data_IF_384724721802
#
_entry.id   IF_384724721802
#
_cell.length_a   1.000
_cell.length_b   1.000
_cell.length_c   1.000
_cell.angle_alpha   90.00
_cell.angle_beta   90.00
_cell.angle_gamma   90.00
#
_symmetry.space_group_name_H-M   'P 1'
#
loop_
_entity.id
_entity.type
_entity.pdbx_description
1 polymer ?
#
# COMPACT_ATOMS: atom_id res chain seq x y z
N UNK A 1 -6.27 43.98 47.67
CA UNK A 1 -6.12 42.81 47.44
C UNK A 1 -4.80 42.45 46.37
N UNK A 2 -4.31 41.75 46.39
CA UNK A 2 -3.20 41.23 45.27
C UNK A 2 -3.78 40.84 44.24
N UNK A 3 -3.44 41.21 43.33
CA UNK A 3 -3.84 40.90 42.00
C UNK A 3 -3.52 39.71 41.92
N UNK A 4 -4.20 38.93 41.23
CA UNK A 4 -3.85 38.11 40.92
C UNK A 4 -3.33 37.70 39.88
N UNK A 5 -2.27 37.46 39.98
CA UNK A 5 -1.21 37.05 38.80
C UNK A 5 -1.98 36.31 38.10
N UNK A 6 -1.77 36.71 37.09
CA UNK A 6 -1.76 36.34 35.63
C UNK A 6 -0.43 36.01 35.29
N UNK A 7 -0.07 35.01 35.74
CA UNK A 7 1.43 34.80 35.38
C UNK A 7 0.38 34.53 33.79
N UNK A 8 0.51 34.57 32.40
CA UNK A 8 0.27 34.34 31.22
C UNK A 8 0.75 32.59 31.28
N UNK A 9 -0.40 32.13 31.23
CA UNK A 9 0.23 30.61 31.15
C UNK A 9 0.54 30.51 29.77
N UNK A 10 1.43 29.88 29.46
CA UNK A 10 1.91 29.48 28.29
C UNK A 10 0.82 28.91 27.56
N UNK A 11 0.07 28.73 26.31
CA UNK A 11 -0.26 28.43 25.79
C UNK A 11 -0.41 26.93 25.50
N UNK A 12 -0.86 25.86 25.53
CA UNK A 12 -0.36 24.50 25.52
C UNK A 12 0.30 24.27 24.63
N UNK A 13 1.27 23.64 24.17
CA UNK A 13 1.78 23.37 22.81
C UNK A 13 1.12 22.65 22.12
N UNK A 14 1.15 23.11 20.70
CA UNK A 14 0.13 23.02 20.18
C UNK A 14 0.04 21.31 19.68
N UNK A 15 -1.02 20.57 19.34
CA UNK A 15 -0.95 19.56 19.27
C UNK A 15 -0.50 18.95 18.34
N UNK A 16 0.22 17.60 18.40
CA UNK A 16 1.22 17.33 17.06
C UNK A 16 -0.30 17.47 16.09
N UNK A 17 0.36 17.54 14.67
CA UNK A 17 -0.43 17.30 13.40
C UNK A 17 -1.00 15.98 13.28
N UNK A 18 -2.05 16.13 12.80
CA UNK A 18 -3.29 14.89 12.61
C UNK A 18 -2.41 14.15 11.84
N UNK A 19 -2.06 12.74 12.03
CA UNK A 19 -1.89 11.66 11.09
C UNK A 19 -3.23 11.61 9.81
N UNK A 20 -2.41 11.86 8.72
CA UNK A 20 -3.83 11.66 7.62
C UNK A 20 -3.40 10.48 6.84
N UNK A 21 -2.63 9.85 6.50
CA UNK A 21 -1.78 9.21 5.58
C UNK A 21 -0.59 8.22 5.49
N UNK A 22 -1.35 6.96 5.29
CA UNK A 22 0.03 6.12 5.24
C UNK A 22 -0.06 5.97 3.70
N UNK A 23 1.35 5.83 3.27
CA UNK A 23 2.40 5.24 2.50
C UNK A 23 3.54 4.12 2.82
N UNK A 24 3.39 3.64 1.94
CA UNK A 24 4.54 2.43 1.56
C UNK A 24 4.57 1.63 0.67
N UNK A 25 5.75 0.62 0.43
CA UNK A 25 5.72 -0.24 -0.34
C UNK A 25 6.18 -1.64 0.01
N UNK A 26 5.46 -2.66 -0.66
CA UNK A 26 6.56 -4.08 0.22
C UNK A 26 6.75 -4.70 -1.45
N UNK A 27 8.32 -5.23 -0.94
CA UNK A 27 8.90 -6.04 -1.92
C UNK A 27 8.58 -7.33 -1.96
N UNK A 28 7.66 -7.92 -3.00
CA UNK A 28 7.66 -9.47 -2.07
C UNK A 28 9.00 -10.33 -3.23
N UNK A 29 8.78 -11.60 -2.10
CA UNK A 29 9.76 -12.45 -2.29
C UNK A 29 8.68 -13.55 -3.75
N UNK A 30 9.15 -13.36 -4.50
CA UNK A 30 7.84 -14.10 -5.82
C UNK A 30 7.32 -15.46 -5.05
N UNK A 31 8.10 -16.09 -4.42
CA UNK A 31 8.15 -17.26 -3.69
C UNK A 31 6.99 -17.77 -2.43
N UNK A 32 7.16 -16.51 -2.02
CA UNK A 32 6.21 -16.21 -0.48
C UNK A 32 5.35 -15.09 -0.74
N UNK A 33 5.19 -14.87 -2.03
CA UNK A 33 4.67 -13.59 -2.45
C UNK A 33 2.87 -13.50 -1.69
N UNK A 34 2.38 -14.89 -1.57
CA UNK A 34 1.13 -14.85 -1.53
C UNK A 34 1.19 -14.81 0.13
N UNK A 35 1.78 -15.27 0.52
CA UNK A 35 2.34 -15.74 2.28
C UNK A 35 2.32 -14.10 2.98
N UNK A 36 3.21 -13.09 1.70
CA UNK A 36 3.72 -12.40 2.44
C UNK A 36 2.77 -11.15 2.29
N UNK A 37 1.61 -11.00 0.97
CA UNK A 37 0.43 -10.36 0.96
C UNK A 37 -0.57 -10.77 2.53
N UNK A 38 -0.88 -11.56 2.18
CA UNK A 38 -1.73 -12.16 3.08
C UNK A 38 -1.17 -11.67 4.10
N UNK A 39 -0.12 -11.61 4.87
CA UNK A 39 0.38 -11.08 6.36
C UNK A 39 0.19 -9.12 5.99
N UNK A 40 0.19 -8.80 5.23
CA UNK A 40 0.30 -7.63 4.93
C UNK A 40 -1.41 -6.76 4.83
N UNK A 41 -1.62 -7.64 4.28
CA UNK A 41 -3.26 -7.45 4.27
C UNK A 41 -3.88 -7.22 5.17
N UNK A 42 -3.86 -8.48 6.36
CA UNK A 42 -4.00 -8.75 7.94
C UNK A 42 -3.57 -8.07 8.90
N UNK A 43 -2.25 -7.90 8.84
CA UNK A 43 -1.57 -6.83 9.89
C UNK A 43 -1.20 -5.07 9.70
N UNK A 44 -1.34 -4.81 8.61
CA UNK A 44 -1.45 -3.37 8.53
C UNK A 44 -2.86 -3.23 8.11
N UNK A 45 -3.31 -3.78 6.47
CA UNK A 45 -4.50 -3.05 5.87
C UNK A 45 -5.95 -3.23 6.58
N UNK A 46 -5.81 -3.99 7.37
CA UNK A 46 -7.07 -4.21 7.95
C UNK A 46 -7.53 -3.39 8.88
N UNK A 47 -6.72 -2.47 9.70
CA UNK A 47 -6.52 -1.57 10.37
C UNK A 47 -6.82 -0.49 10.05
N UNK A 48 -6.55 0.15 8.70
CA UNK A 48 -6.33 0.91 7.86
C UNK A 48 -7.48 1.02 6.81
N UNK A 49 -8.33 0.00 6.98
CA UNK A 49 -9.22 0.12 6.18
C UNK A 49 -10.52 0.00 7.01
N UNK A 50 -10.70 0.01 8.26
CA UNK A 50 -11.51 0.44 8.94
C UNK A 50 -11.50 1.27 9.58
N UNK A 51 -10.90 2.40 9.47
CA UNK A 51 -10.78 3.69 9.75
C UNK A 51 -12.19 4.41 8.84
N UNK A 52 -12.65 5.50 9.49
CA UNK A 52 -14.12 5.82 8.59
C UNK A 52 -13.70 7.27 7.54
N UNK A 53 -14.03 6.33 6.52
CA UNK A 53 -13.83 7.40 5.29
C UNK A 53 -12.38 7.30 4.90
N UNK A 54 -11.36 6.16 5.15
CA UNK A 54 -10.57 5.98 4.15
C UNK A 54 -10.54 5.44 2.99
N UNK A 55 -9.57 6.15 2.46
CA UNK A 55 -9.63 5.72 1.15
C UNK A 55 -8.04 5.36 0.77
N UNK A 56 -8.49 3.70 0.08
CA UNK A 56 -7.28 2.81 -0.17
C UNK A 56 -6.97 2.85 -1.59
N UNK A 57 -5.95 2.82 -1.71
CA UNK A 57 -5.18 2.80 -3.19
C UNK A 57 -4.13 1.75 -3.32
N UNK A 58 -3.91 0.03 -3.49
CA UNK A 58 -3.43 -0.71 -3.50
C UNK A 58 -3.06 -1.07 -4.91
N UNK A 59 -1.66 -1.12 -5.27
CA UNK A 59 -1.24 -1.48 -6.20
C UNK A 59 -0.14 -2.49 -6.65
N UNK A 60 0.20 -3.19 -7.21
CA UNK A 60 0.84 -4.47 -7.32
C UNK A 60 1.65 -4.39 -8.70
N UNK A 61 3.24 -4.11 -8.89
CA UNK A 61 3.62 -4.10 -10.28
C UNK A 61 4.58 -5.38 -10.64
N UNK A 62 4.57 -5.71 -11.39
CA UNK A 62 5.33 -6.86 -11.77
C UNK A 62 6.15 -6.28 -13.55
N UNK A 63 6.91 -7.28 -12.98
CA UNK A 63 8.51 -6.99 -13.77
C UNK A 63 9.17 -8.41 -14.15
N UNK A 64 9.14 -8.81 -15.21
CA UNK A 64 9.95 -9.89 -15.20
C UNK A 64 10.82 -10.06 -16.72
N UNK A 65 11.89 -10.39 -16.12
CA UNK A 65 12.98 -10.93 -17.21
C UNK A 65 13.19 -12.42 -17.56
N UNK A 66 12.85 -12.88 -18.71
CA UNK A 66 12.80 -14.13 -19.22
C UNK A 66 14.21 -14.01 -20.34
N UNK A 67 15.57 -14.11 -19.79
CA UNK A 67 16.82 -14.01 -20.61
C UNK A 67 16.48 -15.10 -21.77
N UNK A 68 16.27 -16.02 -21.78
CA UNK A 68 16.03 -16.90 -23.18
C UNK A 68 14.59 -17.26 -24.12
N UNK A 69 13.75 -15.54 -23.27
CA UNK A 69 12.52 -16.07 -24.08
C UNK A 69 10.87 -16.13 -23.34
N UNK A 70 10.05 -15.88 -23.68
CA UNK A 70 9.00 -16.21 -23.18
C UNK A 70 8.13 -16.95 -24.63
N UNK A 71 7.88 -18.46 -24.45
CA UNK A 71 7.53 -18.87 -25.41
C UNK A 71 6.00 -18.69 -25.47
N UNK A 72 5.46 -18.80 -27.06
CA UNK A 72 4.30 -18.29 -27.65
C UNK A 72 3.08 -18.99 -26.83
N UNK A 73 3.31 -20.47 -26.63
CA UNK A 73 1.98 -20.72 -25.30
C UNK A 73 2.29 -20.19 -24.12
N UNK A 74 3.50 -19.91 -23.79
CA UNK A 74 3.42 -19.06 -21.96
C UNK A 74 3.12 -17.72 -22.04
N UNK A 75 3.50 -17.15 -23.47
CA UNK A 75 2.53 -16.01 -23.41
C UNK A 75 1.22 -15.61 -23.72
N UNK A 76 0.57 -16.21 -24.57
CA UNK A 76 -0.80 -16.69 -24.66
C UNK A 76 -1.17 -17.35 -23.68
N UNK A 77 -1.26 -17.86 -22.32
CA UNK A 77 -1.61 -18.30 -20.66
C UNK A 77 -1.25 -17.63 -20.33
N UNK A 78 -0.48 -16.39 -20.17
CA UNK A 78 -0.05 -15.32 -19.14
C UNK A 78 -1.23 -14.17 -19.56
N UNK A 79 -1.47 -14.07 -20.61
CA UNK A 79 -1.84 -12.80 -21.13
C UNK A 79 -3.63 -13.36 -20.93
N UNK A 80 -4.10 -14.22 -21.49
CA UNK A 80 -5.10 -14.42 -21.62
C UNK A 80 -6.02 -14.87 -19.75
N UNK A 81 -4.71 -15.19 -18.82
CA UNK A 81 -4.91 -15.34 -17.58
C UNK A 81 -5.32 -13.60 -16.41
N UNK A 82 -3.71 -13.17 -17.60
CA UNK A 82 -3.98 -11.18 -17.32
C UNK A 82 -5.41 -10.61 -17.45
N UNK A 83 -5.71 -11.03 -18.75
CA UNK A 83 -7.08 -10.35 -19.08
C UNK A 83 -8.16 -10.71 -18.15
N UNK A 84 -8.49 -12.13 -17.66
CA UNK A 84 -9.34 -12.81 -16.74
C UNK A 84 -9.49 -12.16 -14.95
N UNK A 85 -7.92 -11.86 -14.93
CA UNK A 85 -8.05 -10.69 -13.79
C UNK A 85 -7.92 -9.38 -13.96
N UNK A 86 -8.43 -9.01 -15.21
CA UNK A 86 -8.37 -7.51 -14.98
C UNK A 86 -7.47 -7.19 -14.80
N UNK A 87 -5.75 -7.54 -15.12
CA UNK A 87 -4.36 -6.34 -14.72
C UNK A 87 -4.50 -5.27 -16.27
N UNK A 88 -4.13 -4.44 -15.50
CA UNK A 88 -3.87 -3.08 -16.37
C UNK A 88 -2.83 -3.34 -17.24
N UNK A 89 -2.92 -3.01 -18.20
CA UNK A 89 -1.34 -2.95 -18.88
C UNK A 89 -0.84 -3.98 -19.29
N UNK A 90 -1.02 -5.56 -19.36
CA UNK A 90 -0.49 -6.36 -19.33
C UNK A 90 0.65 -6.15 -21.01
N UNK A 91 1.86 -6.31 -20.74
CA UNK A 91 2.49 -6.03 -22.01
C UNK A 91 3.70 -7.12 -22.27
N UNK A 92 3.93 -7.90 -23.07
CA UNK A 92 5.01 -8.12 -23.37
C UNK A 92 5.68 -8.14 -24.50
N UNK A 93 7.61 -8.19 -24.53
CA UNK A 93 8.19 -7.44 -25.70
C UNK A 93 9.05 -8.12 -25.79
#
# INVERSE_FOLDING_TARGET
GSPEYRFPRNPPPPAPPQRTTFTGSLKLDPVRAGLQMGQFLEEVMSHLQALPGAEVNLSVEVHVKAPNGIDDTTARIVLENAAALKLDNPQMY
#
